data_IF_374079235952
#
_entry.id   IF_374079235952
#
_cell.length_a   1.000
_cell.length_b   1.000
_cell.length_c   1.000
_cell.angle_alpha   90.00
_cell.angle_beta   90.00
_cell.angle_gamma   90.00
#
_symmetry.space_group_name_H-M   'P 1'
#
loop_
_entity.id
_entity.type
_entity.pdbx_description
1 polymer ?
#
# COMPACT_ATOMS: atom_id res chain seq x y z
N UNK A 1 -16.14 -33.70 -16.86
CA UNK A 1 -16.08 -33.78 -15.77
C UNK A 1 -16.01 -32.20 -14.99
N UNK A 2 -14.78 -31.63 -15.30
CA UNK A 2 -14.57 -29.82 -14.57
C UNK A 2 -15.55 -29.24 -16.17
N UNK A 3 -16.36 -29.06 -16.76
CA UNK A 3 -17.33 -27.87 -16.92
C UNK A 3 -18.40 -28.09 -16.11
N UNK A 4 -18.98 -29.12 -15.81
CA UNK A 4 -19.95 -29.38 -15.06
C UNK A 4 -20.14 -29.15 -13.50
N UNK A 5 -18.81 -29.00 -13.04
CA UNK A 5 -18.37 -28.50 -11.71
C UNK A 5 -18.05 -26.69 -11.82
N UNK A 6 -17.47 -26.30 -13.01
CA UNK A 6 -17.11 -24.62 -12.97
C UNK A 6 -18.99 -24.08 -13.42
N UNK A 7 -19.70 -25.11 -13.66
CA UNK A 7 -21.35 -24.70 -13.97
C UNK A 7 -22.06 -24.28 -13.02
N UNK A 8 -21.73 -25.40 -11.89
CA UNK A 8 -22.31 -25.07 -10.66
C UNK A 8 -21.74 -23.89 -9.85
N UNK A 9 -20.18 -24.16 -10.17
CA UNK A 9 -19.59 -22.72 -9.29
C UNK A 9 -20.01 -21.86 -10.12
N UNK A 10 -20.48 -21.39 -10.81
CA UNK A 10 -20.80 -19.81 -11.64
C UNK A 10 -22.57 -19.80 -11.30
N UNK A 11 -23.23 -20.92 -11.31
CA UNK A 11 -24.88 -20.88 -10.47
C UNK A 11 -24.57 -20.19 -8.75
N UNK A 12 -23.80 -21.11 -8.27
CA UNK A 12 -23.55 -20.77 -6.93
C UNK A 12 -23.44 -18.83 -6.48
N UNK A 13 -21.89 -18.53 -7.21
CA UNK A 13 -21.65 -17.28 -6.96
C UNK A 13 -22.88 -16.43 -7.66
N UNK A 14 -23.72 -16.72 -8.57
CA UNK A 14 -24.53 -15.78 -9.38
C UNK A 14 -25.87 -15.22 -8.11
N UNK A 15 -25.97 -16.78 -7.05
CA UNK A 15 -26.59 -17.21 -6.23
C UNK A 15 -26.84 -15.80 -5.07
N UNK A 16 -25.26 -15.95 -4.90
CA UNK A 16 -24.66 -15.15 -3.95
C UNK A 16 -24.74 -13.50 -4.01
N UNK A 17 -24.19 -12.97 -5.06
CA UNK A 17 -24.26 -12.12 -6.00
C UNK A 17 -26.19 -11.29 -6.13
N UNK A 18 -27.10 -12.26 -6.39
CA UNK A 18 -27.92 -11.43 -6.14
C UNK A 18 -29.30 -12.70 -5.86
N UNK A 19 -29.43 -13.04 -4.39
CA UNK A 19 -30.16 -14.12 -3.82
C UNK A 19 -31.96 -13.55 -3.66
N UNK A 20 -32.19 -12.66 -3.99
CA UNK A 20 -33.67 -12.66 -4.74
C UNK A 20 -33.97 -12.55 -6.15
N UNK A 21 -32.98 -12.71 -6.98
CA UNK A 21 -33.33 -13.36 -8.69
C UNK A 21 -33.71 -11.90 -8.99
N UNK A 22 -33.18 -10.62 -8.53
CA UNK A 22 -33.83 -9.17 -9.24
C UNK A 22 -33.16 -9.00 -10.52
N UNK A 23 -32.18 -9.27 -10.87
CA UNK A 23 -30.93 -9.18 -11.70
C UNK A 23 -30.98 -10.01 -12.99
N UNK A 24 -30.51 -9.76 -14.22
CA UNK A 24 -29.86 -10.22 -15.19
C UNK A 24 -28.71 -11.36 -14.74
N UNK A 25 -28.86 -12.31 -15.52
CA UNK A 25 -27.99 -13.23 -14.83
C UNK A 25 -26.43 -13.06 -15.14
N UNK A 26 -26.03 -12.08 -15.68
CA UNK A 26 -24.98 -11.60 -16.25
C UNK A 26 -24.82 -9.93 -15.90
N UNK A 27 -25.50 -9.55 -14.83
CA UNK A 27 -25.45 -8.29 -14.26
C UNK A 27 -23.90 -8.16 -13.48
N UNK A 28 -23.43 -9.49 -12.65
CA UNK A 28 -22.53 -9.61 -11.90
C UNK A 28 -21.64 -9.83 -11.96
N UNK A 29 -21.62 -11.61 -12.61
CA UNK A 29 -20.71 -12.48 -13.45
C UNK A 29 -21.29 -12.85 -15.03
N UNK A 30 -20.31 -12.00 -15.50
CA UNK A 30 -20.24 -12.19 -16.87
C UNK A 30 -19.82 -13.54 -17.48
N UNK A 31 -20.28 -14.16 -18.07
CA UNK A 31 -19.72 -15.92 -19.18
C UNK A 31 -19.90 -15.54 -20.52
N UNK A 32 -18.83 -15.75 -20.85
CA UNK A 32 -18.74 -16.43 -22.05
C UNK A 32 -18.40 -17.38 -22.76
N UNK A 33 -17.92 -18.08 -24.24
CA UNK A 33 -17.88 -19.65 -24.20
C UNK A 33 -16.46 -19.83 -23.82
N UNK A 34 -15.36 -19.13 -23.56
CA UNK A 34 -14.11 -19.38 -22.91
C UNK A 34 -13.74 -18.13 -21.53
N UNK A 35 -14.37 -17.60 -20.90
CA UNK A 35 -14.24 -16.78 -20.23
C UNK A 35 -15.04 -16.49 -19.42
N UNK A 36 -15.21 -15.97 -17.73
CA UNK A 36 -15.84 -15.97 -16.87
C UNK A 36 -15.31 -14.75 -15.67
N UNK A 37 -15.95 -13.36 -15.95
CA UNK A 37 -15.11 -12.07 -15.37
C UNK A 37 -16.37 -11.67 -14.19
N UNK A 38 -16.07 -11.02 -13.36
CA UNK A 38 -16.74 -10.07 -12.07
C UNK A 38 -16.91 -8.86 -12.92
N UNK A 39 -18.61 -8.02 -13.43
CA UNK A 39 -18.56 -7.32 -13.91
C UNK A 39 -18.22 -6.17 -12.62
N UNK A 40 -16.95 -4.95 -12.71
CA UNK A 40 -16.44 -4.12 -11.81
C UNK A 40 -17.60 -3.05 -11.97
N UNK A 41 -18.44 -2.92 -12.74
CA UNK A 41 -19.30 -1.73 -12.54
C UNK A 41 -20.32 -2.38 -11.99
N UNK A 42 -20.55 -3.36 -11.38
CA UNK A 42 -22.07 -3.73 -10.47
C UNK A 42 -21.10 -4.71 -9.02
N UNK A 43 -20.07 -4.76 -8.87
CA UNK A 43 -19.13 -5.70 -8.24
C UNK A 43 -17.91 -4.44 -8.01
N UNK A 44 -17.72 -4.09 -6.80
CA UNK A 44 -16.87 -3.71 -6.03
C UNK A 44 -16.20 -4.35 -5.44
N UNK A 45 -14.65 -4.30 -5.72
CA UNK A 45 -13.55 -5.11 -4.92
C UNK A 45 -12.66 -4.34 -4.24
N UNK A 46 -12.69 -4.31 -3.22
CA UNK A 46 -11.52 -3.63 -2.19
C UNK A 46 -10.04 -3.81 -2.86
N UNK A 47 -9.34 -4.65 -3.14
CA UNK A 47 -7.84 -4.67 -3.79
C UNK A 47 -8.17 -3.66 -5.32
N UNK A 48 -8.79 -3.73 -5.99
CA UNK A 48 -9.22 -2.72 -7.23
C UNK A 48 -9.37 -1.57 -6.51
N UNK A 49 -9.79 -1.15 -5.62
CA UNK A 49 -10.20 0.38 -4.90
C UNK A 49 -8.63 0.81 -4.29
N UNK A 50 -8.42 -0.30 -3.74
CA UNK A 50 -7.24 0.45 -3.14
C UNK A 50 -5.49 0.68 -3.97
N UNK A 51 -5.86 -0.30 -5.14
CA UNK A 51 -4.63 -0.32 -6.17
C UNK A 51 -5.03 1.11 -7.02
N UNK A 52 -6.46 1.26 -7.61
CA UNK A 52 -6.72 2.74 -8.45
C UNK A 52 -6.51 3.97 -6.91
N UNK A 53 -6.54 3.73 -6.10
CA UNK A 53 -6.67 4.81 -5.19
C UNK A 53 -4.96 5.37 -4.74
N UNK A 54 -4.29 4.26 -4.46
CA UNK A 54 -3.31 3.93 -4.12
C UNK A 54 -2.20 4.94 -5.73
N UNK A 55 -2.22 4.21 -6.63
CA UNK A 55 -2.20 5.05 -7.79
C UNK A 55 -2.22 6.00 -8.42
N UNK A 56 -3.41 6.38 -7.99
CA UNK A 56 -4.14 8.10 -7.34
C UNK A 56 -3.72 9.02 -7.47
N UNK A 57 -3.16 8.39 -5.97
CA UNK A 57 -2.90 9.18 -5.26
C UNK A 57 -0.94 9.63 -4.67
N UNK A 58 -0.25 8.63 -5.31
CA UNK A 58 0.90 8.60 -5.78
C UNK A 58 1.18 9.71 -6.84
N UNK A 59 0.34 9.41 -8.07
CA UNK A 59 0.78 10.52 -9.33
C UNK A 59 0.16 11.68 -8.94
N UNK A 60 -1.26 12.23 -8.21
CA UNK A 60 -1.31 13.48 -7.73
C UNK A 60 -0.49 13.89 -6.72
N UNK A 61 0.46 12.98 -5.86
CA UNK A 61 1.36 13.96 -4.76
C UNK A 61 2.49 14.14 -6.19
N UNK A 62 3.05 13.46 -6.91
CA UNK A 62 4.15 13.87 -7.81
C UNK A 62 3.71 15.19 -8.74
N UNK A 63 2.49 15.30 -8.72
CA UNK A 63 2.03 16.66 -9.55
C UNK A 63 2.01 17.81 -8.74
N UNK A 64 1.66 17.76 -7.37
CA UNK A 64 1.98 18.96 -6.33
C UNK A 64 2.83 18.86 -5.80
N UNK A 65 4.72 18.01 -5.61
CA UNK A 65 5.74 18.26 -5.62
C UNK A 65 6.52 19.22 -6.51
N UNK A 66 5.89 19.39 -7.69
CA UNK A 66 6.38 21.12 -8.09
C UNK A 66 5.54 22.25 -8.15
N UNK A 67 4.45 21.97 -7.33
CA UNK A 67 3.80 23.44 -6.68
C UNK A 67 4.11 23.60 -5.11
N UNK A 68 4.86 24.70 -4.86
CA UNK A 68 5.14 25.51 -3.40
C UNK A 68 3.75 25.77 -2.47
N UNK A 69 2.35 25.59 -2.62
CA UNK A 69 1.49 25.77 -2.29
C UNK A 69 1.08 24.89 -0.95
N UNK A 70 1.32 25.10 0.39
CA UNK A 70 1.35 24.50 1.63
C UNK A 70 -0.35 23.67 1.79
N UNK A 71 -1.11 24.84 1.23
CA UNK A 71 -2.97 24.23 1.27
C UNK A 71 -2.80 22.34 0.86
N UNK A 72 -2.55 22.72 -0.47
CA UNK A 72 -2.55 21.69 -1.65
C UNK A 72 -1.64 20.34 -0.77
N UNK A 73 -0.70 20.73 -0.20
CA UNK A 73 -0.37 20.13 0.49
C UNK A 73 -0.60 19.10 1.79
N UNK A 74 -1.22 19.98 2.72
CA UNK A 74 -1.57 19.69 3.59
C UNK A 74 -3.13 18.16 3.40
N UNK A 75 -4.20 18.84 2.44
CA UNK A 75 -5.15 17.87 1.61
C UNK A 75 -4.50 16.79 1.12
N UNK A 76 -3.22 16.64 0.39
CA UNK A 76 -2.62 15.44 -0.11
C UNK A 76 -2.34 14.48 1.13
N UNK A 77 -1.78 15.21 2.09
CA UNK A 77 -1.29 14.42 3.11
C UNK A 77 -2.47 13.41 3.64
N UNK A 78 -3.69 14.57 3.60
CA UNK A 78 -4.98 13.75 4.54
C UNK A 78 -5.63 12.59 3.16
N UNK A 79 -5.81 13.18 2.37
CA UNK A 79 -6.32 11.93 1.03
C UNK A 79 -4.83 10.65 1.04
N UNK A 80 -3.92 10.72 1.25
CA UNK A 80 -2.57 9.64 1.34
C UNK A 80 -2.81 9.33 2.94
N UNK A 81 -2.93 9.47 3.53
CA UNK A 81 -3.84 8.65 5.15
C UNK A 81 -5.04 7.73 4.84
N UNK A 82 -6.07 8.51 4.02
CA UNK A 82 -6.81 7.81 3.44
C UNK A 82 -6.86 6.34 2.97
N UNK A 83 -5.84 6.79 1.85
CA UNK A 83 -5.53 5.66 1.07
C UNK A 83 -4.35 3.89 1.93
N UNK A 84 -3.67 4.92 2.79
CA UNK A 84 -3.03 4.13 3.91
C UNK A 84 -3.98 3.46 4.45
N UNK A 85 -4.96 3.97 4.75
CA UNK A 85 -6.33 2.95 5.46
C UNK A 85 -7.55 1.88 4.66
N UNK A 86 -7.28 2.19 3.37
CA UNK A 86 -7.83 1.21 2.64
C UNK A 86 -7.54 -0.46 2.94
N UNK A 87 -5.85 -0.74 3.44
CA UNK A 87 -5.15 -1.50 3.19
C UNK A 87 -5.64 -1.97 4.55
N UNK A 88 -6.25 -3.11 5.01
CA UNK A 88 -6.50 -3.64 6.44
C UNK A 88 -5.60 -4.86 6.59
N UNK A 89 -5.20 -5.47 5.53
CA UNK A 89 -4.07 -6.95 6.24
C UNK A 89 -3.90 -7.54 4.67
N UNK A 90 -2.86 -8.33 4.82
CA UNK A 90 -2.58 -8.96 3.24
C UNK A 90 -3.35 -9.56 2.82
N UNK A 91 -3.22 -9.81 1.50
CA UNK A 91 -4.20 -10.30 0.96
C UNK A 91 -4.47 -11.86 0.75
N UNK A 92 -5.91 -12.34 0.96
CA UNK A 92 -5.89 -14.08 1.71
C UNK A 92 -5.67 -14.27 2.85
N UNK A 93 -5.05 -13.11 4.18
CA UNK A 93 -4.49 -13.42 5.32
C UNK A 93 -5.11 -14.23 6.23
N UNK A 94 -6.78 -14.53 5.56
CA UNK A 94 -7.38 -15.71 6.34
C UNK A 94 -6.83 -16.80 6.26
N UNK A 95 -5.90 -17.07 4.84
CA UNK A 95 -5.63 -18.77 4.67
C UNK A 95 -6.16 -19.39 3.68
N UNK A 96 -7.68 -18.89 3.65
CA UNK A 96 -8.38 -19.78 2.57
C UNK A 96 -8.13 -19.68 0.86
N UNK A 97 -7.19 -18.91 0.86
CA UNK A 97 -6.99 -18.76 -0.20
C UNK A 97 -5.33 -19.48 -0.75
N UNK A 98 -5.96 -21.00 -0.75
CA UNK A 98 -4.41 -21.71 -1.08
C UNK A 98 -4.01 -21.72 -2.30
N UNK A 99 -2.86 -21.20 -2.75
CA UNK A 99 -2.47 -21.48 -4.16
C UNK A 99 -1.37 -20.42 -4.94
N UNK A 100 -0.46 -20.70 -5.44
CA UNK A 100 0.84 -19.45 -5.84
C UNK A 100 -0.22 -18.39 -6.98
N UNK A 101 -0.77 -18.97 -7.19
CA UNK A 101 -1.77 -18.03 -8.35
C UNK A 101 -2.05 -16.59 -7.22
N UNK A 102 -1.91 -16.48 -6.01
CA UNK A 102 -2.35 -15.80 -4.59
C UNK A 102 -1.50 -14.82 -4.08
N UNK A 103 0.11 -15.56 -4.44
CA UNK A 103 1.54 -14.99 -4.08
C UNK A 103 1.68 -13.69 -4.81
N UNK A 104 2.04 -13.88 -5.59
CA UNK A 104 2.16 -12.23 -6.78
C UNK A 104 1.19 -10.90 -6.37
N UNK A 105 -0.47 -11.30 -6.23
CA UNK A 105 -0.98 -10.37 -6.03
C UNK A 105 -0.70 -10.43 -4.32
N UNK A 106 -0.71 -10.47 -3.72
CA UNK A 106 0.09 -10.34 -2.81
C UNK A 106 1.38 -9.82 -1.73
N UNK A 107 2.39 -10.04 -2.63
CA UNK A 107 3.52 -9.25 -2.81
C UNK A 107 3.41 -7.50 -3.58
N UNK A 108 2.80 -8.08 -4.71
CA UNK A 108 2.05 -6.72 -5.48
C UNK A 108 1.66 -5.76 -4.79
N UNK A 109 0.52 -5.91 -4.17
CA UNK A 109 -0.53 -5.38 -2.82
C UNK A 109 0.06 -4.56 -1.67
N UNK A 110 0.63 -5.48 -0.94
CA UNK A 110 2.25 -5.12 -0.01
C UNK A 110 3.10 -3.96 -0.30
N UNK A 111 3.43 -4.11 -1.48
CA UNK A 111 4.36 -3.48 -2.16
C UNK A 111 3.72 -1.99 -2.29
N UNK A 112 2.92 -1.99 -3.13
CA UNK A 112 2.19 -1.13 -3.44
C UNK A 112 1.74 -0.05 -2.53
N UNK A 113 0.75 -0.91 -1.11
CA UNK A 113 1.15 -0.41 -0.12
C UNK A 113 1.84 0.29 0.86
N UNK A 114 2.96 -0.26 0.73
CA UNK A 114 4.76 0.69 1.22
C UNK A 114 5.14 1.55 0.59
N UNK A 115 5.21 1.65 -0.52
CA UNK A 115 4.95 3.10 -1.44
C UNK A 115 4.19 4.00 -1.07
N UNK A 116 2.89 4.03 -1.06
CA UNK A 116 2.10 5.01 -0.59
C UNK A 116 2.39 5.65 1.08
N UNK A 117 2.39 4.66 1.70
CA UNK A 117 3.31 5.15 3.13
C UNK A 117 4.43 5.52 3.42
N UNK A 118 5.55 4.85 2.10
CA UNK A 118 6.99 5.89 2.11
C UNK A 118 6.65 7.07 1.56
N UNK A 119 5.50 7.36 0.67
CA UNK A 119 5.08 8.70 0.05
C UNK A 119 4.58 9.41 0.67
N UNK A 120 3.47 9.26 1.94
CA UNK A 120 2.90 10.06 2.96
C UNK A 120 4.13 10.81 3.66
N UNK A 121 5.04 9.33 4.36
CA UNK A 121 6.11 10.16 5.15
C UNK A 121 6.95 11.21 5.14
N UNK A 122 7.05 11.22 3.36
CA UNK A 122 8.27 12.00 2.84
C UNK A 122 7.68 13.35 2.93
N UNK A 123 5.97 13.29 2.15
CA UNK A 123 5.00 14.50 1.97
C UNK A 123 4.73 15.03 3.94
N UNK A 124 4.69 14.52 5.17
CA UNK A 124 4.40 15.17 5.95
C UNK A 124 6.30 15.94 6.28
N UNK A 125 7.53 14.88 6.27
CA UNK A 125 8.64 15.71 6.10
C UNK A 125 8.50 17.06 5.65
N UNK A 126 8.17 16.83 4.12
CA UNK A 126 8.33 18.33 3.79
C UNK A 126 7.22 19.32 3.98
N UNK A 127 6.09 19.17 4.93
CA UNK A 127 5.25 19.62 5.03
C UNK A 127 5.90 20.73 6.92
N UNK A 128 6.92 19.88 6.87
CA UNK A 128 7.71 20.22 8.52
C UNK A 128 6.86 19.55 9.49
N UNK A 129 5.99 18.10 9.26
CA UNK A 129 5.39 17.69 10.02
C UNK A 129 6.14 16.26 10.57
N UNK A 130 7.53 16.85 11.22
CA UNK A 130 8.42 15.72 11.14
C UNK A 130 7.75 14.56 12.41
N UNK A 131 7.55 14.76 13.03
CA UNK A 131 6.62 13.69 14.36
C UNK A 131 6.29 12.56 13.55
N UNK A 132 5.00 13.00 12.55
CA UNK A 132 3.83 12.53 11.95
C UNK A 132 5.06 11.71 10.77
N UNK A 133 5.93 12.17 9.89
CA UNK A 133 6.75 11.86 9.25
C UNK A 133 7.75 10.20 10.28
N UNK A 134 7.95 10.16 11.37
CA UNK A 134 8.81 9.90 12.31
C UNK A 134 7.94 8.25 12.43
N UNK A 135 6.81 8.40 13.04
CA UNK A 135 6.01 7.42 13.29
C UNK A 135 5.50 6.80 11.40
N UNK A 136 5.40 7.60 10.41
CA UNK A 136 5.33 6.46 9.32
C UNK A 136 6.55 5.93 8.98
N UNK A 137 7.59 5.94 9.41
CA UNK A 137 9.14 5.19 8.93
C UNK A 137 9.75 4.25 9.94
N UNK A 138 8.99 4.37 11.12
CA UNK A 138 8.73 3.84 12.43
C UNK A 138 8.23 2.38 12.11
N UNK A 139 6.93 2.69 11.28
CA UNK A 139 5.87 1.60 10.67
C UNK A 139 6.26 0.87 9.78
N UNK A 140 7.07 1.46 8.84
CA UNK A 140 8.15 0.62 7.25
C UNK A 140 8.76 -0.24 8.05
N UNK A 141 9.71 0.59 8.91
CA UNK A 141 10.69 -0.86 9.66
C UNK A 141 10.35 -1.45 10.32
N UNK A 142 9.00 -1.38 11.03
CA UNK A 142 8.69 -2.16 12.06
C UNK A 142 7.86 -3.87 10.55
N UNK A 143 7.82 -3.85 9.41
CA UNK A 143 7.38 -4.29 8.62
C UNK A 143 8.53 -4.67 8.04
N UNK A 144 9.56 -4.18 7.53
CA UNK A 144 10.83 -4.25 7.20
C UNK A 144 11.94 -3.85 7.89
N UNK A 145 12.77 -4.21 8.73
CA UNK A 145 13.76 -4.66 9.38
C UNK A 145 14.84 -3.63 8.27
N UNK A 146 15.08 -3.80 7.42
CA UNK A 146 16.15 -3.65 6.43
C UNK A 146 15.64 -2.89 5.13
N UNK A 147 14.66 -1.89 5.32
CA UNK A 147 14.40 -0.73 4.47
C UNK A 147 15.05 0.48 4.85
N UNK A 148 16.38 0.59 4.02
CA UNK A 148 17.10 1.64 3.54
C UNK A 148 16.37 3.49 3.77
N UNK A 149 15.48 3.07 3.00
CA UNK A 149 14.87 4.52 2.43
C UNK A 149 13.92 4.68 4.08
N UNK A 150 13.61 3.56 4.59
CA UNK A 150 12.77 3.79 6.37
C UNK A 150 13.89 4.32 7.12
N UNK A 151 14.64 3.54 7.48
CA UNK A 151 15.59 4.40 8.07
C UNK A 151 16.53 5.85 8.33
N UNK A 152 16.69 6.14 6.33
CA UNK A 152 17.17 7.29 6.55
C UNK A 152 16.17 8.34 6.20
N UNK A 153 15.01 8.10 5.85
CA UNK A 153 13.88 8.82 6.59
C UNK A 153 13.17 9.34 7.74
N UNK A 154 13.63 8.50 8.83
CA UNK A 154 13.65 8.59 9.89
C UNK A 154 14.64 9.43 10.96
N UNK A 155 15.68 9.38 10.37
CA UNK A 155 17.11 9.53 10.71
C UNK A 155 17.09 11.61 9.88
N UNK A 156 16.30 11.67 9.00
CA UNK A 156 15.68 13.08 8.53
C UNK A 156 14.69 13.50 8.87
N UNK A 157 14.14 12.68 9.57
CA UNK A 157 12.90 13.24 10.69
C UNK A 157 12.88 13.78 12.17
N UNK A 158 14.24 12.98 12.62
CA UNK A 158 14.55 13.28 13.67
C UNK A 158 15.67 14.18 13.92
N UNK A 159 16.29 14.58 12.73
CA UNK A 159 17.38 15.95 12.53
C UNK A 159 16.88 17.32 12.57
N UNK A 160 15.07 16.87 11.37
CA UNK A 160 14.67 17.80 11.50
C UNK A 160 13.84 18.50 12.39
N UNK A 161 13.48 17.54 13.50
CA UNK A 161 12.85 17.92 14.87
C UNK A 161 13.76 18.29 15.77
N UNK A 162 15.07 18.52 15.58
CA UNK A 162 16.00 18.86 16.21
C UNK A 162 16.53 17.62 17.38
N UNK A 163 16.22 16.61 17.28
CA UNK A 163 16.12 14.82 18.04
C UNK A 163 18.03 14.88 17.38
N UNK A 164 18.63 15.77 17.46
CA UNK A 164 19.95 15.36 16.61
C UNK A 164 20.85 13.85 17.81
N UNK A 165 20.51 13.90 18.77
CA UNK A 165 21.42 12.56 19.51
C UNK A 165 20.37 10.75 18.99
N UNK A 166 19.24 10.91 18.77
CA UNK A 166 18.41 10.40 18.74
C UNK A 166 18.40 9.85 17.04
N UNK A 167 19.13 10.76 16.56
CA UNK A 167 18.86 10.36 14.99
C UNK A 167 20.22 9.66 14.65
N UNK A 168 21.27 9.85 15.49
CA UNK A 168 22.88 9.44 15.88
C UNK A 168 22.49 8.32 16.19
N UNK A 169 21.92 7.86 17.05
CA UNK A 169 21.55 6.59 17.68
C UNK A 169 21.04 5.29 16.47
N UNK A 170 19.97 5.38 15.96
CA UNK A 170 19.13 5.54 14.64
C UNK A 170 20.02 5.14 13.53
N UNK A 171 20.76 6.05 13.08
CA UNK A 171 21.95 5.95 12.15
C UNK A 171 22.96 5.15 12.37
N UNK A 172 23.59 4.65 13.96
CA UNK A 172 24.24 3.32 14.31
C UNK A 172 23.58 2.12 14.18
N UNK A 173 21.90 2.18 14.60
CA UNK A 173 21.04 0.54 14.10
C UNK A 173 20.98 0.35 13.13
N UNK A 174 20.53 1.41 11.99
CA UNK A 174 20.83 1.51 10.65
C UNK A 174 22.01 0.74 9.99
N UNK A 175 22.94 1.54 10.48
CA UNK A 175 24.25 0.65 9.82
C UNK A 175 24.56 -0.23 9.90
N UNK A 176 24.43 -0.81 11.31
CA UNK A 176 24.54 -2.84 11.88
C UNK A 176 23.98 -2.86 11.04
N UNK A 177 22.37 -2.81 10.93
CA UNK A 177 21.81 -3.82 9.77
C UNK A 177 21.98 -3.95 8.51
N UNK A 178 22.18 -2.57 7.73
CA UNK A 178 23.12 -2.70 6.55
C UNK A 178 24.29 -3.71 6.40
N UNK A 179 25.24 -3.76 7.58
CA UNK A 179 26.29 -4.36 7.51
C UNK A 179 25.42 -6.24 7.57
N UNK A 180 24.89 -6.55 8.47
CA UNK A 180 23.97 -7.76 8.35
C UNK A 180 23.88 -8.29 7.19
N UNK A 181 23.45 -7.17 6.25
CA UNK A 181 23.10 -8.35 4.87
C UNK A 181 24.53 -7.66 3.94
N UNK A 182 25.65 -7.48 4.00
CA UNK A 182 26.90 -7.02 3.21
C UNK A 182 26.71 -6.24 2.16
N UNK A 183 25.61 -4.78 3.24
CA UNK A 183 25.35 -3.66 2.61
C UNK A 183 26.10 -2.63 2.92
N UNK A 184 26.51 -1.57 2.39
CA UNK A 184 27.24 -0.17 3.01
C UNK A 184 26.64 1.25 3.08
N UNK A 185 25.93 0.53 4.48
CA UNK A 185 25.58 1.99 4.66
C UNK A 185 25.92 3.28 4.20
N UNK A 186 25.10 3.98 3.63
CA UNK A 186 24.71 5.63 3.17
C UNK A 186 25.28 6.26 4.42
N UNK A 187 26.24 7.66 4.17
CA UNK A 187 26.86 8.16 4.84
C UNK A 187 25.72 9.20 5.96
N UNK A 188 25.95 9.14 7.35
CA UNK A 188 25.06 10.05 7.99
C UNK A 188 24.47 11.27 7.01
N UNK A 189 23.31 11.48 6.94
CA UNK A 189 22.83 12.83 6.17
C UNK A 189 23.40 14.10 6.74
N UNK A 190 24.06 14.80 6.68
CA UNK A 190 24.58 16.08 6.96
C UNK A 190 23.35 17.07 6.40
N UNK A 191 22.48 17.98 7.41
CA UNK A 191 21.83 18.81 6.67
C UNK A 191 22.50 20.06 6.15
#
# INVERSE_FOLDING_TARGET
MANRRLSVLISTVRAVLDPARRHPANRFLVTDPSSVWLNTRHVVLDTVRFHEAARAAIAANAAVEGNRDTAAGVDMVARLEVVVGMYTGDFGEDGELTGEWSERPRAAFAELHRDVVRTLARRCLRLDRCDAAAGWYLRLIGEDGYDESAHLGLIAALSAAGRHGEARRRYRDYAKRMHEIDVHPVPFPTA
#
